data_IF_224332380339
#
_entry.id   IF_224332380339
#
_cell.length_a   1.000
_cell.length_b   1.000
_cell.length_c   1.000
_cell.angle_alpha   90.00
_cell.angle_beta   90.00
_cell.angle_gamma   90.00
#
_symmetry.space_group_name_H-M   'P 1'
#
loop_
_entity.id
_entity.type
_entity.pdbx_description
1 polymer ?
#
# COMPACT_ATOMS: atom_id res chain seq x y z
N UNK A 1 -17.34 -24.23 -5.54
CA UNK A 1 -16.58 -24.42 -7.04
C UNK A 1 -15.17 -24.07 -6.85
N UNK A 2 -13.96 -24.37 -6.66
CA UNK A 2 -12.37 -23.62 -5.99
C UNK A 2 -12.14 -23.89 -7.51
N UNK A 3 -12.02 -22.03 -8.28
CA UNK A 3 -11.48 -21.53 -8.72
C UNK A 3 -10.22 -20.87 -8.54
N UNK A 4 -9.26 -21.28 -8.27
CA UNK A 4 -8.07 -20.69 -8.40
C UNK A 4 -7.78 -20.13 -9.39
N UNK A 5 -8.05 -18.50 -9.85
CA UNK A 5 -7.38 -17.80 -10.77
C UNK A 5 -6.43 -18.66 -11.74
N UNK A 6 -6.28 -19.34 -13.17
CA UNK A 6 -5.24 -19.50 -13.64
C UNK A 6 -4.14 -19.28 -13.26
N UNK A 7 -2.48 -19.24 -13.45
CA UNK A 7 -1.95 -18.41 -13.74
C UNK A 7 -1.55 -18.26 -15.31
N UNK A 8 -1.80 -16.52 -15.16
CA UNK A 8 -1.74 -15.61 -16.66
C UNK A 8 -0.78 -16.47 -17.71
N UNK A 9 -1.28 -16.90 -18.81
CA UNK A 9 -0.28 -17.30 -19.90
C UNK A 9 -0.08 -16.20 -20.65
N UNK A 10 1.20 -16.41 -21.41
CA UNK A 10 1.80 -15.40 -22.15
C UNK A 10 1.51 -15.51 -23.83
N UNK A 11 0.50 -16.26 -24.20
CA UNK A 11 0.21 -16.97 -25.20
C UNK A 11 0.27 -16.37 -26.60
N UNK A 12 -0.15 -14.74 -25.70
CA UNK A 12 -0.28 -14.29 -27.22
C UNK A 12 0.36 -12.67 -27.30
N UNK A 13 0.77 -12.20 -28.15
CA UNK A 13 1.36 -10.90 -27.59
C UNK A 13 0.48 -9.79 -27.46
N UNK A 14 -0.76 -9.79 -27.77
CA UNK A 14 -1.62 -8.48 -27.31
C UNK A 14 -1.72 -8.89 -25.72
N UNK A 15 -1.60 -10.07 -25.11
CA UNK A 15 -1.44 -10.29 -23.84
C UNK A 15 -0.58 -9.71 -23.17
N UNK A 16 0.47 -10.16 -23.95
CA UNK A 16 1.79 -9.58 -23.51
C UNK A 16 1.98 -8.15 -23.38
N UNK A 17 1.55 -7.79 -23.88
CA UNK A 17 1.49 -6.36 -24.24
C UNK A 17 0.60 -5.41 -23.23
N UNK A 18 -0.69 -6.01 -22.77
CA UNK A 18 -1.30 -5.47 -21.86
C UNK A 18 -0.96 -5.61 -20.26
N UNK A 19 -0.32 -6.85 -20.06
CA UNK A 19 0.40 -7.29 -19.05
C UNK A 19 1.44 -6.01 -18.23
N UNK A 20 2.78 -5.89 -19.41
CA UNK A 20 3.59 -5.14 -19.42
C UNK A 20 2.97 -3.57 -18.87
N UNK A 21 1.46 -2.95 -19.35
CA UNK A 21 1.04 -1.87 -19.36
C UNK A 21 0.66 -1.89 -18.05
N UNK A 22 0.21 -3.21 -17.31
CA UNK A 22 -0.71 -3.15 -16.31
C UNK A 22 0.45 -3.34 -15.15
N UNK A 23 1.60 -3.47 -15.22
CA UNK A 23 2.72 -3.86 -14.15
C UNK A 23 3.37 -2.16 -14.05
N UNK A 24 3.47 -1.37 -15.23
CA UNK A 24 3.46 0.46 -15.68
C UNK A 24 2.60 1.10 -14.61
N UNK A 25 1.44 0.75 -15.10
CA UNK A 25 0.35 1.58 -13.98
C UNK A 25 0.24 0.82 -12.55
N UNK A 26 0.76 0.06 -12.11
CA UNK A 26 0.85 -0.32 -10.53
C UNK A 26 2.20 0.15 -9.96
N UNK A 27 3.27 0.11 -10.47
CA UNK A 27 4.53 0.68 -10.67
C UNK A 27 4.08 2.57 -10.19
N UNK A 28 3.42 3.29 -10.90
CA UNK A 28 3.16 4.82 -11.12
C UNK A 28 2.47 4.80 -9.63
N UNK A 29 1.89 4.10 -8.88
CA UNK A 29 1.47 4.09 -7.71
C UNK A 29 1.93 3.22 -6.35
N UNK A 30 3.01 2.63 -6.59
CA UNK A 30 3.50 2.11 -5.97
C UNK A 30 2.90 0.32 -5.73
N UNK A 31 2.18 0.30 -6.01
CA UNK A 31 1.44 -1.09 -5.80
C UNK A 31 1.98 -1.94 -5.91
N UNK A 32 2.03 -2.82 -4.44
CA UNK A 32 3.07 -3.77 -3.84
C UNK A 32 2.26 -5.11 -4.96
N UNK A 33 2.91 -5.85 -5.22
CA UNK A 33 2.52 -7.32 -6.00
C UNK A 33 2.52 -8.29 -4.65
N UNK A 34 1.78 -7.50 -4.15
CA UNK A 34 1.15 -8.80 -2.42
C UNK A 34 -0.54 -8.75 -2.24
N UNK A 35 -1.57 -9.37 -3.46
CA UNK A 35 -2.63 -9.18 -2.79
C UNK A 35 -3.42 -10.07 -1.81
N UNK A 36 -2.56 -11.49 -1.55
CA UNK A 36 -2.95 -12.00 -0.99
C UNK A 36 -2.87 -11.95 0.09
N UNK A 37 -3.71 -11.86 1.52
CA UNK A 37 -3.59 -11.64 2.90
C UNK A 37 -2.44 -12.83 2.75
N UNK A 38 -2.60 -14.13 2.82
CA UNK A 38 -1.84 -15.52 3.70
C UNK A 38 -0.50 -16.03 3.00
N UNK A 39 -0.62 -15.98 1.88
CA UNK A 39 0.08 -16.34 0.99
C UNK A 39 1.63 -16.12 1.01
N UNK A 40 2.72 -16.73 0.43
CA UNK A 40 3.38 -16.17 0.01
C UNK A 40 3.76 -15.02 -0.65
N UNK A 41 4.85 -14.29 -0.61
CA UNK A 41 5.12 -13.05 -1.55
C UNK A 41 4.99 -14.27 -3.40
N UNK A 42 4.71 -13.66 -4.28
CA UNK A 42 5.21 -14.03 -5.34
C UNK A 42 5.98 -14.22 -5.75
N UNK A 43 6.95 -15.18 -6.50
CA UNK A 43 8.20 -15.39 -7.08
C UNK A 43 8.44 -14.96 -8.83
N UNK A 44 7.89 -15.45 -9.31
CA UNK A 44 7.71 -15.20 -10.58
C UNK A 44 7.17 -13.63 -10.93
N UNK A 45 7.40 -13.03 -12.20
CA UNK A 45 7.04 -11.84 -12.42
C UNK A 45 5.87 -12.03 -13.02
N UNK A 46 5.56 -13.00 -13.86
CA UNK A 46 3.59 -13.14 -14.35
C UNK A 46 2.99 -13.31 -13.05
N UNK A 47 3.27 -13.65 -11.97
CA UNK A 47 2.38 -13.93 -10.76
C UNK A 47 2.52 -12.61 -10.18
N UNK A 48 3.46 -12.19 -9.60
CA UNK A 48 3.76 -10.60 -9.23
C UNK A 48 3.00 -9.37 -9.92
N UNK A 49 2.41 -9.14 -11.48
CA UNK A 49 1.96 -8.55 -12.20
C UNK A 49 -0.04 -8.97 -11.90
N UNK A 50 0.00 -9.91 -12.06
CA UNK A 50 -1.06 -10.67 -11.75
C UNK A 50 -1.86 -9.76 -10.39
N UNK A 51 -0.88 -10.10 -9.01
CA UNK A 51 -1.47 -9.27 -8.15
C UNK A 51 -1.75 -8.27 -7.76
N UNK A 52 -0.63 -7.33 -8.75
CA UNK A 52 -1.03 -6.04 -9.04
C UNK A 52 -2.36 -5.81 -9.92
N UNK A 53 -2.82 -6.60 -10.50
CA UNK A 53 -3.99 -6.68 -11.49
C UNK A 53 -5.49 -7.06 -10.51
N UNK A 54 -4.94 -7.91 -9.25
CA UNK A 54 -6.04 -8.21 -8.98
C UNK A 54 -6.57 -6.90 -7.65
N UNK A 55 -5.47 -6.21 -6.95
CA UNK A 55 -5.89 -5.00 -7.02
C UNK A 55 -6.58 -3.89 -7.80
N UNK A 56 -6.13 -3.71 -8.88
CA UNK A 56 -6.60 -3.10 -10.14
C UNK A 56 -7.93 -3.40 -10.47
N UNK A 57 -8.58 -4.99 -9.99
CA UNK A 57 -9.49 -5.01 -10.51
C UNK A 57 -10.42 -5.10 -9.57
N UNK A 58 -10.18 -5.43 -8.24
CA UNK A 58 -11.15 -5.54 -7.07
C UNK A 58 -11.05 -4.58 -6.50
N UNK A 59 -10.10 -3.81 -5.67
CA UNK A 59 -10.05 -3.22 -4.44
C UNK A 59 -10.15 -1.46 -5.84
N UNK A 60 -9.95 -1.02 -6.72
CA UNK A 60 -10.29 0.02 -7.29
C UNK A 60 -11.52 0.33 -7.68
N UNK A 61 -12.50 -0.19 -7.63
CA UNK A 61 -13.79 -0.01 -7.70
C UNK A 61 -14.30 1.19 -6.34
N UNK A 62 -14.38 0.19 -5.37
CA UNK A 62 -14.24 0.78 -3.85
C UNK A 62 -13.38 1.96 -3.30
N UNK A 63 -12.10 1.92 -3.66
CA UNK A 63 -11.51 2.89 -2.72
C UNK A 63 -11.43 4.03 -3.78
N UNK A 64 -11.67 4.01 -5.34
CA UNK A 64 -11.29 4.94 -6.25
C UNK A 64 -12.27 5.31 -7.43
N UNK A 65 -13.50 4.60 -6.70
CA UNK A 65 -14.90 4.84 -7.57
C UNK A 65 -15.78 5.37 -6.24
N UNK A 66 -16.02 4.85 -5.20
CA UNK A 66 -17.39 5.04 -4.25
C UNK A 66 -16.62 6.01 -3.33
N UNK A 67 -15.24 5.28 -2.79
CA UNK A 67 -14.78 6.34 -1.79
C UNK A 67 -14.61 7.71 -2.22
N UNK A 68 -13.99 7.88 -3.56
CA UNK A 68 -13.90 8.61 -4.52
C UNK A 68 -14.94 9.75 -4.49
N UNK A 69 -15.82 9.49 -4.74
CA UNK A 69 -17.22 10.50 -4.98
C UNK A 69 -17.34 10.86 -3.55
N UNK A 70 -17.32 10.23 -2.68
CA UNK A 70 -17.26 10.54 -1.44
C UNK A 70 -16.87 11.99 -1.07
N UNK A 71 -15.22 11.78 -1.36
CA UNK A 71 -13.78 12.62 -1.70
C UNK A 71 -14.47 14.13 -1.99
N UNK A 72 -14.82 13.62 -3.28
CA UNK A 72 -14.85 15.07 -4.39
C UNK A 72 -16.26 15.84 -3.71
N UNK A 73 -17.49 14.91 -3.33
CA UNK A 73 -18.53 15.84 -2.60
C UNK A 73 -17.92 15.93 -1.35
N UNK A 74 -16.92 15.94 -0.07
CA UNK A 74 -16.67 17.14 0.56
C UNK A 74 -15.85 18.05 0.52
N UNK A 75 -14.91 17.53 -0.63
CA UNK A 75 -13.70 18.76 -1.07
C UNK A 75 -14.72 19.83 -2.08
N UNK A 76 -15.60 19.38 -2.58
CA UNK A 76 -16.57 20.42 -3.54
C UNK A 76 -16.13 20.35 -4.94
N UNK A 77 -15.30 19.12 -5.07
CA UNK A 77 -14.86 19.32 -6.69
C UNK A 77 -13.13 18.08 -6.26
N UNK A 78 -12.83 17.85 -7.79
CA UNK A 78 -11.67 16.89 -7.93
C UNK A 78 -10.40 17.57 -7.32
N UNK A 79 -10.09 16.47 -6.54
CA UNK A 79 -8.53 17.18 -5.57
C UNK A 79 -7.58 16.47 -6.30
N UNK A 80 -7.74 15.88 -7.69
CA UNK A 80 -6.79 15.34 -8.21
C UNK A 80 -6.21 15.63 -9.33
N UNK A 81 -5.03 15.14 -9.93
CA UNK A 81 -4.10 15.79 -11.48
C UNK A 81 -2.80 15.20 -11.43
N UNK A 82 -2.69 15.44 -13.01
CA UNK A 82 -1.40 15.17 -13.25
C UNK A 82 -0.99 16.35 -14.23
N UNK A 83 -1.44 17.12 -13.94
CA UNK A 83 -0.40 18.38 -14.54
C UNK A 83 1.07 18.86 -13.69
N UNK A 84 1.64 19.41 -14.30
CA UNK A 84 3.53 19.38 -14.04
C UNK A 84 3.78 17.69 -13.64
N UNK A 85 3.51 16.61 -13.79
CA UNK A 85 3.61 15.21 -13.67
C UNK A 85 4.64 14.70 -14.69
N UNK A 86 6.34 14.82 -14.42
CA UNK A 86 6.64 13.39 -15.41
C UNK A 86 7.03 12.61 -14.91
N UNK A 87 6.12 11.34 -16.02
CA UNK A 87 6.15 10.10 -15.55
C UNK A 87 7.60 9.58 -15.45
N UNK A 88 8.00 10.11 -16.36
CA UNK A 88 9.77 8.92 -16.12
C UNK A 88 10.38 9.52 -15.04
N UNK A 89 10.13 10.28 -14.26
CA UNK A 89 10.56 11.23 -12.47
C UNK A 89 9.70 10.21 -11.53
N UNK A 90 8.96 9.91 -11.72
CA UNK A 90 7.79 9.33 -11.19
C UNK A 90 8.12 8.25 -11.28
N UNK A 91 8.36 7.77 -11.85
CA UNK A 91 8.55 5.72 -12.13
C UNK A 91 10.06 5.48 -11.48
N UNK A 92 11.24 6.60 -11.57
CA UNK A 92 12.40 6.45 -11.52
C UNK A 92 12.54 6.44 -9.85
N UNK A 93 10.96 6.69 -9.04
CA UNK A 93 11.29 6.81 -8.01
C UNK A 93 10.61 5.39 -7.24
N UNK A 94 9.57 4.62 -8.08
CA UNK A 94 8.67 3.46 -7.49
C UNK A 94 9.69 2.57 -6.91
N UNK A 95 9.13 2.05 -5.86
CA UNK A 95 9.37 0.90 -5.80
C UNK A 95 9.47 -0.67 -6.63
N UNK A 96 8.02 -0.42 -7.22
CA UNK A 96 8.17 -1.34 -8.28
C UNK A 96 8.97 -1.13 -9.77
N UNK A 97 9.60 0.02 -9.72
CA UNK A 97 10.65 -0.22 -10.48
C UNK A 97 11.44 -1.17 -11.28
N UNK A 98 12.10 -2.20 -10.62
CA UNK A 98 12.52 -3.50 -11.26
C UNK A 98 11.55 -4.65 -11.40
N UNK A 99 10.41 -4.40 -11.14
CA UNK A 99 9.60 -5.37 -11.45
C UNK A 99 9.25 -5.08 -13.36
N UNK A 100 8.59 -3.64 -13.20
CA UNK A 100 8.52 -3.09 -14.53
C UNK A 100 9.79 -3.07 -15.78
N UNK A 101 10.89 -3.09 -15.11
CA UNK A 101 11.96 -3.17 -15.99
C UNK A 101 12.19 -4.45 -16.29
N UNK A 102 11.76 -5.39 -15.88
CA UNK A 102 12.19 -7.12 -15.89
C UNK A 102 11.12 -7.36 -17.32
N UNK A 103 9.94 -7.09 -16.50
CA UNK A 103 8.53 -7.36 -17.43
C UNK A 103 8.41 -6.59 -18.87
N UNK A 104 8.88 -4.95 -18.86
CA UNK A 104 9.17 -4.97 -20.24
C UNK A 104 10.32 -5.25 -21.40
N UNK A 105 11.39 -5.61 -20.65
CA UNK A 105 12.20 -6.40 -21.09
C UNK A 105 11.92 -7.82 -21.68
N UNK A 106 11.73 -8.67 -20.83
CA UNK A 106 10.76 -9.99 -21.35
C UNK A 106 9.72 -10.09 -21.97
N UNK A 107 8.96 -8.95 -22.28
CA UNK A 107 8.36 -8.94 -23.51
C UNK A 107 8.70 -8.00 -24.85
N UNK A 108 10.14 -7.35 -24.61
CA UNK A 108 10.69 -7.03 -25.89
C UNK A 108 9.92 -5.90 -26.41
N UNK A 109 9.20 -4.90 -25.03
CA UNK A 109 8.70 -3.46 -25.04
C UNK A 109 9.82 -2.81 -25.05
N UNK A 110 9.21 -1.13 -25.34
CA UNK A 110 9.69 0.20 -24.93
C UNK A 110 9.16 0.61 -23.47
N UNK A 111 9.78 0.43 -22.70
CA UNK A 111 9.29 1.51 -21.62
C UNK A 111 9.48 2.83 -21.89
N UNK A 112 10.38 3.25 -22.40
CA UNK A 112 10.39 4.53 -22.64
C UNK A 112 9.69 5.25 -23.57
N UNK A 113 8.83 4.65 -24.74
CA UNK A 113 7.81 5.30 -25.24
C UNK A 113 6.61 4.97 -24.62
N UNK A 114 6.46 3.88 -23.73
CA UNK A 114 5.10 3.88 -23.18
C UNK A 114 5.11 5.38 -22.04
N UNK A 115 6.20 5.48 -21.09
CA UNK A 115 6.34 7.04 -20.26
C UNK A 115 6.35 7.71 -20.96
N UNK A 116 6.76 8.00 -22.42
CA UNK A 116 6.56 9.24 -23.33
C UNK A 116 5.55 9.13 -23.97
N UNK A 117 3.82 8.22 -23.69
CA UNK A 117 3.12 8.03 -24.37
C UNK A 117 2.29 9.13 -23.09
N UNK A 118 2.79 8.59 -22.25
CA UNK A 118 2.30 8.82 -20.61
C UNK A 118 1.89 10.81 -20.47
N UNK A 119 3.51 10.75 -20.64
CA UNK A 119 4.23 12.65 -20.50
C UNK A 119 3.44 13.22 -21.99
N UNK A 120 2.83 12.57 -22.79
CA UNK A 120 2.02 13.25 -23.86
C UNK A 120 0.57 13.19 -24.02
N UNK A 121 0.14 12.71 -22.61
CA UNK A 121 -1.45 12.43 -22.53
C UNK A 121 -1.64 13.54 -21.99
N UNK A 122 -3.57 13.66 -22.45
CA UNK A 122 -4.26 14.56 -21.64
C UNK A 122 -3.78 14.63 -20.27
N UNK A 123 -3.95 16.16 -19.69
CA UNK A 123 -3.58 16.98 -18.37
C UNK A 123 -4.62 17.07 -17.80
N UNK A 124 -5.43 16.35 -16.62
CA UNK A 124 -6.44 16.61 -15.71
C UNK A 124 -5.45 17.79 -14.80
N UNK A 125 -6.62 18.86 -14.62
CA UNK A 125 -6.41 19.88 -13.39
C UNK A 125 -7.17 19.33 -12.04
N UNK A 126 -6.31 19.74 -10.82
CA UNK A 126 -7.31 19.54 -9.92
C UNK A 126 -8.03 21.08 -9.54
N UNK A 127 -9.39 21.00 -9.05
CA UNK A 127 -10.03 22.34 -8.66
C UNK A 127 -9.30 22.64 -7.22
N UNK A 128 -8.66 24.10 -7.10
CA UNK A 128 -7.64 24.46 -6.32
C UNK A 128 -8.26 24.51 -4.70
N UNK A 129 -9.70 25.22 -4.72
CA UNK A 129 -10.33 24.88 -3.87
C UNK A 129 -10.88 23.46 -3.37
N UNK A 130 -10.69 22.62 -3.70
CA UNK A 130 -10.50 21.07 -3.61
C UNK A 130 -9.74 20.50 -2.44
N UNK A 131 -8.59 20.64 -3.38
CA UNK A 131 -6.86 20.67 -2.89
C UNK A 131 -6.51 20.97 -2.07
N UNK A 132 -6.88 22.79 -1.97
CA UNK A 132 -7.16 23.30 -0.49
C UNK A 132 -7.78 22.61 0.52
N UNK A 133 -9.07 22.13 0.69
CA UNK A 133 -10.12 21.57 2.07
C UNK A 133 -9.31 19.89 1.99
N UNK A 134 -8.52 19.31 1.13
CA UNK A 134 -7.99 18.51 1.24
C UNK A 134 -6.37 18.20 1.80
N UNK A 135 -5.56 19.41 1.84
CA UNK A 135 -4.49 19.89 2.75
C UNK A 135 -5.26 19.95 3.71
N UNK A 136 -5.93 20.76 4.38
CA UNK A 136 -6.31 21.31 5.41
C UNK A 136 -7.23 20.49 6.48
N UNK A 137 -7.92 19.09 5.64
CA UNK A 137 -9.09 18.23 6.67
C UNK A 137 -8.62 17.07 6.20
N UNK A 138 -7.54 16.46 5.29
CA UNK A 138 -7.33 15.11 4.85
C UNK A 138 -5.72 15.07 4.76
N UNK A 139 -5.12 15.52 5.22
CA UNK A 139 -3.37 15.67 4.89
C UNK A 139 -2.75 15.96 6.51
N UNK A 140 -2.15 14.24 6.78
CA UNK A 140 -1.52 14.36 8.32
C UNK A 140 -0.44 15.42 8.41
N UNK A 141 -0.32 16.79 8.99
CA UNK A 141 0.77 17.83 9.05
C UNK A 141 1.84 17.01 9.90
N UNK A 142 1.94 15.82 10.62
CA UNK A 142 2.81 15.59 11.47
C UNK A 142 3.01 15.74 12.69
N UNK A 143 2.43 16.92 13.07
CA UNK A 143 2.12 17.22 14.74
C UNK A 143 2.04 16.05 15.61
N UNK A 144 2.74 15.50 16.23
CA UNK A 144 2.31 14.18 17.54
C UNK A 144 2.67 15.00 18.72
N UNK A 145 1.67 15.77 19.05
CA UNK A 145 1.29 16.49 21.04
C UNK A 145 2.01 15.23 22.05
N UNK A 146 0.47 14.17 21.37
CA UNK A 146 0.57 12.81 22.14
C UNK A 146 1.25 12.10 21.16
N UNK A 147 1.68 10.36 21.78
CA UNK A 147 2.32 9.12 21.07
C UNK A 147 0.90 8.92 20.15
N UNK A 148 1.82 8.06 19.10
CA UNK A 148 1.01 8.08 17.99
C UNK A 148 2.05 6.67 17.60
N UNK A 149 0.59 5.16 17.77
CA UNK A 149 1.43 4.27 16.77
C UNK A 149 0.24 4.04 15.73
N UNK A 150 1.41 3.88 14.30
CA UNK A 150 0.84 2.83 13.35
C UNK A 150 1.16 1.69 13.31
N UNK A 151 0.02 1.04 12.15
CA UNK A 151 0.42 -0.66 11.84
C UNK A 151 0.10 -0.49 10.54
N UNK A 152 0.90 -1.40 9.53
CA UNK A 152 0.24 -1.27 8.46
C UNK A 152 0.93 -2.94 7.79
N UNK A 153 0.24 -3.06 6.67
CA UNK A 153 0.90 -4.23 6.36
C UNK A 153 1.45 -4.23 4.70
N UNK A 154 2.41 -4.94 5.13
CA UNK A 154 3.83 -4.60 3.91
C UNK A 154 3.12 -4.61 2.66
N UNK A 155 2.36 -5.62 2.29
CA UNK A 155 1.68 -5.33 0.95
C UNK A 155 0.77 -4.89 0.50
N UNK A 156 0.13 -4.19 1.19
CA UNK A 156 -0.48 -2.90 1.12
C UNK A 156 -0.65 -2.09 -0.47
N UNK A 157 -1.71 -2.82 -1.38
CA UNK A 157 -1.65 -1.84 -2.30
C UNK A 157 -2.84 -1.13 -2.59
N UNK A 158 -3.44 -0.71 -1.69
CA UNK A 158 -4.48 0.65 -1.30
C UNK A 158 -4.26 2.00 -1.08
N UNK A 159 -2.84 1.60 0.30
CA UNK A 159 -2.61 2.36 0.82
C UNK A 159 -0.92 1.79 1.05
N UNK A 160 -0.06 2.42 0.11
CA UNK A 160 1.75 2.01 -0.21
C UNK A 160 2.16 1.60 0.91
N UNK A 161 2.73 1.35 1.56
CA UNK A 161 3.59 1.60 3.12
C UNK A 161 4.30 2.64 2.74
N UNK A 162 4.72 2.94 1.65
CA UNK A 162 5.71 4.67 1.39
C UNK A 162 5.18 5.58 2.23
N UNK A 163 3.69 5.68 2.27
CA UNK A 163 3.01 6.72 2.79
C UNK A 163 3.29 6.97 4.36
N UNK A 164 3.54 5.70 5.08
CA UNK A 164 4.14 5.65 6.77
C UNK A 164 5.98 6.20 6.51
N UNK A 165 6.56 6.09 5.33
CA UNK A 165 7.81 6.62 5.64
C UNK A 165 7.64 8.18 5.47
N UNK A 166 6.30 8.75 4.06
CA UNK A 166 5.73 9.88 4.32
C UNK A 166 5.75 10.57 5.42
N UNK A 167 4.45 10.21 6.32
CA UNK A 167 3.82 10.51 7.86
C UNK A 167 5.18 10.67 8.33
N UNK A 168 6.55 9.29 8.23
CA UNK A 168 7.34 10.03 9.74
C UNK A 168 8.33 10.99 9.31
N UNK A 169 8.33 11.57 7.77
CA UNK A 169 8.90 12.90 7.25
C UNK A 169 8.73 14.01 7.96
N UNK A 170 7.26 13.88 7.96
CA UNK A 170 6.60 14.99 8.62
C UNK A 170 6.62 14.91 9.99
N UNK A 171 6.51 14.05 10.56
CA UNK A 171 6.50 14.00 12.27
C UNK A 171 8.01 14.51 12.14
N UNK A 172 9.24 14.55 11.67
CA UNK A 172 10.64 15.01 11.87
C UNK A 172 10.64 16.60 11.48
N UNK A 173 10.10 16.99 10.56
CA UNK A 173 9.47 18.21 10.51
C UNK A 173 8.91 18.96 11.72
N UNK A 174 7.67 18.61 11.96
CA UNK A 174 7.03 19.16 12.74
C UNK A 174 5.84 18.79 13.70
N UNK A 175 6.62 17.56 14.27
CA UNK A 175 6.14 17.03 15.45
C UNK A 175 7.49 16.83 16.65
N UNK A 176 7.02 15.50 17.36
CA UNK A 176 8.18 14.65 17.77
C UNK A 176 8.44 13.17 17.52
N UNK A 177 9.69 13.33 16.76
CA UNK A 177 9.71 11.75 16.47
C UNK A 177 9.84 10.79 17.60
N UNK A 178 10.09 11.06 18.41
CA UNK A 178 10.47 10.11 20.10
C UNK A 178 8.63 9.91 20.15
N UNK A 179 7.65 10.21 19.93
CA UNK A 179 6.18 10.12 19.83
C UNK A 179 5.76 8.87 18.76
N UNK A 180 6.63 8.68 17.63
CA UNK A 180 6.07 7.90 16.39
C UNK A 180 6.62 6.92 17.27
N UNK A 181 5.96 5.28 16.70
CA UNK A 181 6.09 4.10 16.76
C UNK A 181 5.33 3.62 15.37
N UNK A 182 6.21 3.26 14.39
CA UNK A 182 5.41 2.29 13.34
C UNK A 182 5.78 0.75 13.17
N UNK A 183 4.71 -0.05 13.25
CA UNK A 183 4.66 -0.82 13.01
C UNK A 183 4.55 -1.61 12.42
N UNK A 184 4.57 -2.81 11.27
CA UNK A 184 4.08 -3.45 9.89
C UNK A 184 4.49 -5.19 10.81
N UNK A 185 3.47 -5.63 9.87
CA UNK A 185 2.99 -6.77 9.33
C UNK A 185 3.45 -7.46 8.04
N UNK A 186 4.06 -8.95 8.43
CA UNK A 186 4.69 -9.16 6.89
C UNK A 186 3.06 -10.00 5.85
N UNK A 187 2.35 -9.11 5.72
CA UNK A 187 0.93 -9.63 4.99
C UNK A 187 0.80 -8.67 3.67
N UNK A 188 0.33 -9.87 3.04
CA UNK A 188 -0.26 -8.63 1.65
C UNK A 188 -1.66 -8.17 1.94
N UNK A 189 -2.90 -7.59 0.96
CA UNK A 189 -3.96 -6.79 0.89
C UNK A 189 -3.45 -5.55 2.04
N UNK A 190 -5.27 -4.76 2.02
CA UNK A 190 -4.90 -3.67 2.82
C UNK A 190 -5.69 -3.79 3.71
N UNK A 191 -5.46 -3.03 5.26
CA UNK A 191 -5.64 -3.80 6.77
C UNK A 191 -5.80 -4.89 7.08
N UNK A 192 -4.85 -5.80 6.40
CA UNK A 192 -5.15 -7.65 6.91
C UNK A 192 -4.21 -7.22 8.16
N UNK A 193 -4.73 -7.47 9.44
CA UNK A 193 -4.55 -7.79 10.46
C UNK A 193 -5.38 -8.59 11.48
N UNK A 194 -4.58 -9.50 12.58
CA UNK A 194 -5.50 -9.88 13.43
C UNK A 194 -5.99 -8.89 14.16
N UNK A 195 -6.98 -9.10 14.74
CA UNK A 195 -7.45 -8.71 16.16
C UNK A 195 -6.11 -9.02 17.35
N UNK A 196 -5.32 -9.74 17.29
CA UNK A 196 -4.23 -9.96 18.20
C UNK A 196 -3.29 -8.59 17.82
N UNK A 197 -2.49 -8.45 16.82
CA UNK A 197 -1.80 -7.76 16.14
C UNK A 197 -2.68 -6.56 16.54
N UNK A 198 -3.49 -6.08 16.22
CA UNK A 198 -4.42 -4.70 16.85
C UNK A 198 -3.92 -4.48 18.27
N UNK A 199 -4.79 -5.62 18.96
CA UNK A 199 -4.78 -5.56 20.26
C UNK A 199 -3.47 -5.37 20.62
N UNK A 200 -1.86 -5.57 20.45
CA UNK A 200 -0.96 -5.69 21.07
C UNK A 200 -0.69 -4.11 20.77
N UNK A 201 -0.96 -3.72 19.22
CA UNK A 201 -0.83 -2.22 19.06
C UNK A 201 -0.84 -1.22 19.60
N UNK A 202 -2.54 -1.25 20.06
CA UNK A 202 -2.92 -0.82 21.20
C UNK A 202 -2.70 -0.74 22.46
N UNK A 203 -1.90 -1.88 22.91
CA UNK A 203 -1.05 -1.83 24.27
C UNK A 203 -0.06 -1.57 24.21
N UNK A 204 0.51 -1.19 23.58
CA UNK A 204 1.80 -0.61 23.08
C UNK A 204 1.77 0.85 23.13
N UNK A 205 0.59 0.83 22.68
CA UNK A 205 0.31 2.84 22.74
C UNK A 205 -0.14 3.43 23.98
N UNK A 206 -0.56 2.55 25.12
CA UNK A 206 -1.29 2.73 26.27
C UNK A 206 -0.17 2.15 27.26
N UNK A 207 0.71 1.59 27.03
CA UNK A 207 1.83 1.35 27.67
C UNK A 207 2.85 2.48 27.90
N UNK A 208 2.97 3.26 27.13
CA UNK A 208 3.62 4.48 26.59
C UNK A 208 2.90 5.64 27.17
N UNK A 209 1.54 5.40 27.22
CA UNK A 209 1.19 6.53 27.84
C UNK A 209 0.85 6.06 29.26
N UNK A 210 0.66 5.54 30.21
CA UNK A 210 1.09 5.01 31.35
C UNK A 210 2.11 4.92 31.75
N UNK A 211 2.58 4.74 31.15
CA UNK A 211 4.50 4.85 31.93
C UNK A 211 5.51 5.64 31.65
N UNK A 212 5.37 6.62 30.54
CA UNK A 212 6.29 7.27 29.72
C UNK A 212 7.20 6.37 28.98
N UNK A 213 7.32 5.32 28.59
CA UNK A 213 8.06 4.41 27.99
C UNK A 213 7.66 3.73 27.05
N UNK A 214 8.35 3.96 25.55
CA UNK A 214 8.21 2.79 25.04
C UNK A 214 8.64 1.12 25.27
N UNK A 215 7.25 0.06 25.36
CA UNK A 215 7.83 -1.37 25.20
C UNK A 215 8.64 -1.66 24.02
N UNK A 216 8.89 -2.75 24.57
CA UNK A 216 9.50 -3.23 23.84
C UNK A 216 8.88 -3.57 22.15
N UNK A 217 9.10 -2.64 21.08
CA UNK A 217 8.62 -2.84 19.78
C UNK A 217 8.99 -3.79 18.92
N UNK A 218 9.91 -4.53 19.22
CA UNK A 218 11.15 -5.69 18.47
C UNK A 218 9.85 -6.46 17.99
N UNK A 219 9.29 -7.24 17.01
CA UNK A 219 8.77 -7.94 15.86
C UNK A 219 8.93 -9.55 16.82
N UNK A 220 9.86 -10.30 17.28
CA UNK A 220 9.83 -11.26 18.16
C UNK A 220 9.01 -11.36 19.23
N UNK A 221 8.80 -9.69 20.19
CA UNK A 221 8.40 -9.66 21.31
C UNK A 221 6.70 -9.57 20.89
N UNK A 222 6.48 -8.64 19.90
CA UNK A 222 5.24 -8.51 19.53
C UNK A 222 4.39 -9.42 18.81
N UNK A 223 5.31 -10.46 18.45
CA UNK A 223 4.34 -12.32 17.69
C UNK A 223 4.17 -12.87 18.73
N UNK A 224 5.34 -12.93 19.96
CA UNK A 224 4.90 -13.57 21.14
C UNK A 224 3.56 -12.95 22.07
N UNK A 225 3.89 -12.14 22.51
CA UNK A 225 2.51 -11.15 22.97
C UNK A 225 1.29 -11.75 22.19
N UNK A 226 1.29 -11.58 20.98
CA UNK A 226 -0.02 -11.98 19.68
C UNK A 226 -0.54 -12.93 20.02
N UNK A 227 0.65 -14.21 19.56
CA UNK A 227 0.19 -15.18 19.78
C UNK A 227 -0.48 -16.32 21.32
N UNK A 228 0.07 -15.01 22.41
CA UNK A 228 -0.70 -15.58 23.17
C UNK A 228 -2.00 -15.37 23.70
N UNK A 229 -3.01 -14.91 22.93
CA UNK A 229 -4.28 -14.61 22.64
C UNK A 229 -5.20 -15.74 22.44
N UNK A 230 -6.44 -16.08 22.34
CA UNK A 230 -7.42 -17.11 21.99
C UNK A 230 -7.36 -17.56 20.63
N UNK A 231 -7.07 -18.59 19.81
CA UNK A 231 -7.39 -18.67 18.11
C UNK A 231 -8.40 -18.10 17.82
N UNK A 232 -9.64 -17.76 18.16
CA UNK A 232 -10.79 -16.62 17.53
C UNK A 232 -10.04 -15.41 17.00
N UNK A 233 -8.98 -14.76 17.86
CA UNK A 233 -8.24 -13.52 17.71
C UNK A 233 -6.96 -13.27 16.48
N UNK A 234 -7.00 -14.54 16.39
CA UNK A 234 -5.61 -14.82 15.48
C UNK A 234 -6.42 -15.49 13.98
N UNK A 235 -7.05 -14.34 13.39
CA UNK A 235 -7.76 -14.80 12.21
C UNK A 235 -7.97 -13.46 10.87
N UNK A 236 -7.70 -13.52 10.10
CA UNK A 236 -7.49 -12.21 9.14
C UNK A 236 -8.44 -12.50 7.72
N UNK A 237 -9.18 -11.34 7.45
CA UNK A 237 -9.27 -11.75 6.09
C UNK A 237 -8.66 -11.65 4.87
N UNK A 238 -8.37 -12.84 4.26
CA UNK A 238 -7.66 -12.95 2.93
C UNK A 238 -8.88 -12.94 1.48
N UNK A 239 -8.69 -12.11 1.15
CA UNK A 239 -9.43 -12.11 -0.66
C UNK A 239 -9.71 -12.99 -1.54
N UNK A 240 -8.39 -13.88 -1.55
CA UNK A 240 -7.94 -15.18 -2.34
C UNK A 240 -7.13 -16.28 -1.78
N UNK A 241 -7.76 -17.08 -2.17
CA UNK A 241 -8.37 -18.00 -2.82
C UNK A 241 -9.80 -18.14 -2.81
N UNK A 242 -9.67 -17.79 -1.53
CA UNK A 242 -11.35 -18.70 -0.48
C UNK A 242 -11.94 -17.24 0.20
N UNK A 243 -12.29 -16.47 -0.39
CA UNK A 243 -13.00 -15.07 0.69
C UNK A 243 -13.32 -15.16 2.23
N UNK A 244 -12.87 -15.05 2.76
CA UNK A 244 -13.24 -15.07 4.46
C UNK A 244 -12.61 -14.47 5.58
N UNK A 245 -12.78 -14.83 6.73
CA UNK A 245 -11.50 -14.97 7.67
C UNK A 245 -10.87 -16.35 7.86
N UNK A 246 -9.64 -16.25 8.42
CA UNK A 246 -8.42 -17.35 8.26
C UNK A 246 -7.82 -17.76 9.30
N UNK A 247 -7.48 -18.72 9.82
CA UNK A 247 -6.57 -18.78 11.22
C UNK A 247 -5.17 -18.40 10.64
N UNK A 248 -4.67 -17.38 11.20
CA UNK A 248 -3.70 -16.62 11.05
C UNK A 248 -2.51 -16.46 12.07
N UNK A 249 -1.43 -16.61 11.98
CA UNK A 249 -0.01 -16.89 13.00
C UNK A 249 0.19 -15.25 12.93
N UNK A 250 0.22 -14.19 14.36
CA UNK A 250 0.86 -12.86 14.23
C UNK A 250 2.10 -12.81 13.16
N UNK A 251 2.21 -11.77 12.60
CA UNK A 251 3.49 -12.11 11.85
C UNK A 251 4.14 -10.03 11.66
N UNK A 252 4.33 -9.58 12.52
CA UNK A 252 4.95 -8.35 12.63
C UNK A 252 6.71 -8.39 12.92
N UNK A 253 6.59 -7.63 11.76
CA UNK A 253 7.93 -7.81 11.65
C UNK A 253 8.72 -5.81 11.16
N UNK A 254 10.08 -6.72 10.93
CA UNK A 254 10.81 -5.37 10.59
C UNK A 254 10.72 -4.34 8.93
N UNK A 255 10.25 -3.48 8.90
CA UNK A 255 9.89 -2.89 7.42
C UNK A 255 10.21 -1.83 7.12
N UNK A 256 11.09 -1.65 6.48
CA UNK A 256 11.70 -0.08 5.89
C UNK A 256 10.85 0.40 4.33
N UNK A 257 10.20 1.26 4.21
CA UNK A 257 9.29 1.69 2.96
C UNK A 257 10.09 2.12 2.37
N UNK A 258 10.31 1.83 1.08
CA UNK A 258 10.80 2.93 0.12
C UNK A 258 10.36 4.57 0.14
N UNK A 259 10.76 5.47 -0.12
CA UNK A 259 10.37 6.92 -0.54
C UNK A 259 8.78 7.07 -1.57
N UNK A 260 8.12 7.78 -0.95
CA UNK A 260 6.79 8.17 -0.96
C UNK A 260 7.31 8.98 -2.26
N UNK A 261 6.49 8.60 -3.45
CA UNK A 261 6.32 8.80 -5.05
C UNK A 261 6.68 10.39 -5.62
N UNK A 262 5.75 11.33 -4.92
CA UNK A 262 5.01 12.64 -5.05
C UNK A 262 4.91 13.24 -3.66
N UNK A 263 6.46 13.91 -4.05
CA UNK A 263 6.62 14.94 -2.61
C UNK A 263 5.69 15.84 -2.21
#
# INVERSE_FOLDING_TARGET
>A
MNTTPRPWSRTSPSHSVSISRLALAGALADVPARYTSRAPAPKTITEQVQQQYFYAAYDRGAFWGLNRTDIEARAGGNPSWNTGVDYRRLFARSSQKSLVEQEYREAGLSLRKDLGRLNAAPRIKADPNAVRHLDRYGTPTGRTPWPVVTLHSTGDGNVPPENQRWYASQVRRAGTPTNLRQLYVDRGNHCTFTASEEIVTLQTLLTRLNTHHWPSTRPTTLNLTAAGFTPVHQTVFDPDPEPGLHPTTPAFTRHHPSRYLRP
#
